data_IF_325663076348
#
_entry.id   IF_325663076348
#
_cell.length_a   1.000
_cell.length_b   1.000
_cell.length_c   1.000
_cell.angle_alpha   90.00
_cell.angle_beta   90.00
_cell.angle_gamma   90.00
#
_symmetry.space_group_name_H-M   'P 1'
#
loop_
_entity.id
_entity.type
_entity.pdbx_description
1 polymer ?
#
# COMPACT_ATOMS: atom_id res chain seq x y z
N UNK A 1 -9.87 -6.40 -8.11
CA UNK A 1 -10.66 -5.37 -8.01
C UNK A 1 -10.78 -4.08 -7.30
N UNK A 2 -11.53 -3.09 -7.75
CA UNK A 2 -11.31 -2.18 -7.22
C UNK A 2 -12.08 -1.28 -6.64
N UNK A 3 -12.42 -0.35 -5.63
CA UNK A 3 -12.81 -0.05 -4.89
C UNK A 3 -12.90 1.71 -4.80
N UNK A 4 -13.39 2.51 -4.94
CA UNK A 4 -13.68 4.11 -4.64
C UNK A 4 -13.77 4.18 -3.45
N UNK A 5 -12.83 5.37 -2.83
CA UNK A 5 -12.64 5.76 -1.51
C UNK A 5 -12.74 7.66 -1.55
N UNK A 6 -13.81 8.16 -1.09
CA UNK A 6 -13.69 9.56 -1.14
C UNK A 6 -13.07 9.89 0.40
N UNK A 7 -12.19 10.90 0.17
CA UNK A 7 -11.72 11.27 1.31
C UNK A 7 -11.88 13.13 1.27
N UNK A 8 -12.30 13.95 1.71
CA UNK A 8 -12.98 15.41 1.48
C UNK A 8 -13.25 15.36 0.03
N UNK A 9 -13.01 16.74 -0.65
CA UNK A 9 -12.59 16.31 -1.77
C UNK A 9 -12.15 15.85 -2.70
N UNK A 10 -11.34 14.91 -2.31
CA UNK A 10 -10.58 14.28 -3.43
C UNK A 10 -11.20 12.73 -3.09
N UNK A 11 -11.31 11.99 -4.67
CA UNK A 11 -11.48 10.71 -4.65
C UNK A 11 -10.74 9.57 -5.17
N UNK A 12 -9.73 8.50 -3.99
CA UNK A 12 -9.32 7.64 -4.03
C UNK A 12 -9.47 6.28 -4.63
N UNK A 13 -9.15 5.87 -5.71
CA UNK A 13 -9.27 4.88 -6.41
C UNK A 13 -8.60 3.46 -6.31
N UNK A 14 -8.73 2.63 -5.10
CA UNK A 14 -8.25 1.50 -4.39
C UNK A 14 -7.95 0.37 -5.83
N UNK A 15 -7.05 -0.18 -6.27
CA UNK A 15 -6.76 -1.17 -6.88
C UNK A 15 -6.42 -2.33 -6.12
N UNK A 16 -7.00 -3.43 -5.89
CA UNK A 16 -6.83 -4.47 -5.11
C UNK A 16 -6.17 -5.84 -5.81
N UNK A 17 -4.87 -6.35 -5.22
CA UNK A 17 -4.36 -7.31 -6.28
C UNK A 17 -3.94 -8.43 -5.20
N UNK A 18 -4.60 -9.61 -5.15
CA UNK A 18 -4.68 -10.81 -4.33
C UNK A 18 -3.57 -11.93 -4.96
N UNK A 19 -2.67 -12.06 -4.54
CA UNK A 19 -1.98 -12.80 -4.47
C UNK A 19 -1.91 -13.92 -4.26
N UNK A 20 -1.39 -15.42 -4.81
CA UNK A 20 -1.62 -16.65 -4.42
C UNK A 20 -0.71 -16.95 -3.24
N UNK A 21 -1.30 -17.81 -2.32
CA UNK A 21 -1.02 -17.46 -0.86
C UNK A 21 -0.26 -19.44 -1.14
N UNK A 22 -0.04 -19.75 -2.17
CA UNK A 22 0.90 -20.85 -2.27
C UNK A 22 2.47 -21.04 -2.91
N UNK A 23 3.48 -20.74 -1.94
CA UNK A 23 5.07 -20.43 -1.67
C UNK A 23 5.19 -21.40 -3.54
N UNK A 24 4.58 -22.19 -4.22
CA UNK A 24 4.85 -23.03 -5.23
C UNK A 24 4.68 -21.43 -7.02
N UNK A 25 4.07 -20.47 -6.31
CA UNK A 25 4.22 -19.72 -7.28
C UNK A 25 4.86 -18.57 -7.46
N UNK A 26 6.00 -18.40 -6.55
CA UNK A 26 7.41 -16.82 -6.85
C UNK A 26 7.36 -16.32 -7.75
N UNK A 27 7.18 -17.24 -8.90
CA UNK A 27 7.61 -16.38 -10.60
C UNK A 27 6.33 -15.07 -10.79
N UNK A 28 5.59 -15.63 -10.33
CA UNK A 28 3.84 -14.44 -10.72
C UNK A 28 3.78 -13.22 -9.69
N UNK A 29 4.55 -13.28 -8.62
CA UNK A 29 3.99 -12.58 -7.40
C UNK A 29 4.94 -10.92 -7.96
N UNK A 30 6.51 -11.41 -8.66
CA UNK A 30 7.09 -10.16 -8.41
C UNK A 30 6.56 -8.85 -9.52
N UNK A 31 5.96 -9.05 -10.13
CA UNK A 31 5.28 -7.90 -11.54
C UNK A 31 4.23 -7.58 -10.49
N UNK A 32 3.29 -7.98 -9.76
CA UNK A 32 2.21 -7.19 -9.23
C UNK A 32 3.17 -6.56 -7.72
N UNK A 33 3.97 -6.23 -7.18
CA UNK A 33 4.36 -5.93 -6.43
C UNK A 33 5.19 -4.73 -6.73
N UNK A 34 5.58 -4.20 -7.91
CA UNK A 34 6.31 -3.01 -8.58
C UNK A 34 5.49 -1.77 -8.20
N UNK A 35 4.45 -1.71 -8.61
CA UNK A 35 3.48 -0.87 -8.21
C UNK A 35 2.83 -0.67 -7.17
N UNK A 36 3.14 -1.11 -6.24
CA UNK A 36 2.33 -1.46 -4.96
C UNK A 36 2.35 0.12 -4.25
N UNK A 37 1.60 0.59 -3.55
CA UNK A 37 1.53 2.03 -2.73
C UNK A 37 1.50 1.24 -1.26
N UNK A 38 0.66 0.35 -0.77
CA UNK A 38 0.29 -0.17 0.50
C UNK A 38 0.50 -1.83 0.18
N UNK A 39 0.73 -2.97 1.16
CA UNK A 39 0.55 -3.61 1.51
C UNK A 39 -0.20 -4.27 2.68
N UNK A 40 -1.22 -5.39 2.64
CA UNK A 40 -1.87 -5.97 3.41
C UNK A 40 -1.53 -7.26 3.92
N UNK A 41 -1.01 -7.82 4.78
CA UNK A 41 -0.72 -8.63 5.56
C UNK A 41 -1.75 -9.30 6.25
N UNK A 42 -2.22 -10.63 5.79
CA UNK A 42 -3.19 -11.16 6.21
C UNK A 42 -2.61 -12.65 7.08
N UNK A 43 -3.24 -12.84 8.08
CA UNK A 43 -3.21 -14.23 8.50
C UNK A 43 -4.38 -14.83 9.07
N UNK A 44 -4.28 -16.06 9.71
CA UNK A 44 -5.66 -16.93 10.09
C UNK A 44 -5.35 -17.00 11.72
N UNK A 45 -6.60 -16.09 12.21
CA UNK A 45 -6.32 -16.09 13.65
C UNK A 45 -5.93 -17.79 14.85
N UNK A 46 -6.59 -18.74 13.75
CA UNK A 46 -6.75 -19.99 14.36
C UNK A 46 -5.04 -20.76 13.99
N UNK A 47 -4.58 -19.96 12.99
CA UNK A 47 -3.41 -20.73 12.49
C UNK A 47 -1.68 -19.80 13.18
N UNK A 48 -1.42 -20.27 14.26
CA UNK A 48 -0.14 -19.95 14.71
C UNK A 48 1.01 -20.00 13.76
N UNK A 49 0.92 -20.63 12.40
CA UNK A 49 1.75 -20.87 11.73
C UNK A 49 1.41 -19.69 10.32
N UNK A 50 0.52 -19.42 10.32
CA UNK A 50 0.50 -18.35 9.03
C UNK A 50 0.44 -16.83 9.68
N UNK A 51 0.66 -17.12 10.96
CA UNK A 51 1.07 -15.85 11.75
C UNK A 51 2.76 -15.84 11.82
N UNK A 52 3.50 -16.83 11.47
CA UNK A 52 4.77 -16.47 11.36
C UNK A 52 5.43 -16.64 10.07
N UNK A 53 4.34 -16.66 9.46
CA UNK A 53 4.57 -16.63 7.83
C UNK A 53 4.20 -15.24 7.18
N UNK A 54 3.56 -14.07 8.42
CA UNK A 54 3.58 -12.78 8.06
C UNK A 54 4.87 -12.26 7.86
N UNK A 55 6.07 -12.45 8.54
CA UNK A 55 7.40 -11.91 8.52
C UNK A 55 8.00 -12.24 6.89
N UNK A 56 8.10 -13.40 6.37
CA UNK A 56 8.77 -13.89 5.60
C UNK A 56 7.76 -13.23 4.11
N UNK A 57 6.73 -12.96 4.01
CA UNK A 57 5.42 -12.61 3.23
C UNK A 57 5.72 -11.08 3.12
N UNK A 58 6.26 -10.01 3.96
CA UNK A 58 6.77 -9.35 4.60
C UNK A 58 7.88 -8.55 3.95
N UNK A 59 8.90 -9.82 4.27
CA UNK A 59 10.23 -9.47 3.92
C UNK A 59 10.48 -9.48 2.15
N UNK A 60 9.90 -10.96 1.58
CA UNK A 60 9.82 -11.04 0.21
C UNK A 60 9.37 -9.70 -0.56
N UNK A 61 8.30 -9.26 -0.03
CA UNK A 61 7.80 -7.86 -0.61
C UNK A 61 8.22 -6.70 -0.81
N UNK A 62 8.79 -6.65 0.65
CA UNK A 62 9.76 -5.60 0.60
C UNK A 62 11.40 -5.66 -0.23
N UNK A 63 11.72 -7.59 -0.76
CA UNK A 63 12.88 -7.35 -1.30
C UNK A 63 12.76 -7.11 -2.75
N UNK A 64 11.29 -7.55 -3.01
CA UNK A 64 11.18 -7.66 -4.50
C UNK A 64 10.82 -6.63 -5.47
N UNK A 65 10.05 -5.70 -4.35
CA UNK A 65 9.71 -3.93 -4.29
C UNK A 65 11.29 -3.13 -4.61
N UNK A 66 11.81 -3.50 -3.41
CA UNK A 66 12.61 -2.58 -3.24
C UNK A 66 12.87 -1.28 -2.90
N UNK A 67 12.01 -0.53 -2.09
CA UNK A 67 11.33 1.06 -1.75
C UNK A 67 12.73 1.44 -1.49
N UNK A 68 12.85 2.83 -1.47
CA UNK A 68 13.97 3.69 -1.05
C UNK A 68 14.28 3.85 0.56
N UNK A 69 12.86 3.57 0.74
CA UNK A 69 12.48 3.52 2.81
C UNK A 69 11.99 2.19 2.66
N UNK A 70 12.49 1.22 3.01
CA UNK A 70 11.87 0.26 3.50
C UNK A 70 11.07 0.09 5.24
N UNK A 71 11.62 1.14 5.96
CA UNK A 71 10.99 1.14 7.04
C UNK A 71 9.79 2.02 6.96
N UNK A 72 9.55 3.03 6.32
CA UNK A 72 7.82 3.80 6.24
C UNK A 72 7.13 3.34 5.50
N UNK A 73 7.42 2.01 4.84
CA UNK A 73 6.53 1.73 3.85
C UNK A 73 5.22 1.24 4.38
N UNK A 74 3.93 1.80 3.55
CA UNK A 74 2.84 1.01 4.24
C UNK A 74 2.08 -0.37 4.63
N UNK A 75 2.72 -1.10 5.70
CA UNK A 75 2.02 -2.42 5.97
C UNK A 75 0.59 -2.16 6.96
N UNK A 76 -0.37 -2.80 6.89
CA UNK A 76 -1.21 -3.21 7.47
C UNK A 76 -1.46 -4.92 7.65
N UNK A 77 -1.86 -5.04 9.17
CA UNK A 77 -1.98 -6.18 9.44
C UNK A 77 -3.30 -7.12 9.70
N UNK A 78 -3.87 -7.66 9.06
CA UNK A 78 -5.09 -8.59 9.30
C UNK A 78 -5.16 -9.80 9.92
N UNK A 79 -5.83 -9.94 11.14
CA UNK A 79 -6.11 -10.97 11.55
C UNK A 79 -6.81 -11.63 11.32
N UNK A 80 -7.38 -12.48 10.16
CA UNK A 80 -9.02 -12.90 9.62
C UNK A 80 -9.38 -14.54 10.47
N UNK A 81 -10.81 -14.48 10.14
CA UNK A 81 -11.65 -15.33 10.74
C UNK A 81 -11.81 -15.28 12.27
N UNK A 82 -12.04 -13.69 12.72
CA UNK A 82 -12.23 -13.56 14.02
C UNK A 82 -13.65 -14.04 14.06
N UNK A 83 -14.92 -14.68 13.18
CA UNK A 83 -15.45 -15.27 13.59
C UNK A 83 -15.29 -16.67 13.86
N UNK A 84 -14.51 -17.25 13.86
CA UNK A 84 -14.54 -18.39 14.64
C UNK A 84 -13.65 -18.74 16.07
N UNK A 85 -14.46 -19.58 17.06
CA UNK A 85 -14.25 -19.70 18.25
C UNK A 85 -12.95 -20.08 18.91
N UNK A 86 -11.98 -20.76 18.01
CA UNK A 86 -10.93 -21.87 18.20
C UNK A 86 -9.76 -20.44 17.96
N UNK A 87 -9.94 -19.05 18.28
CA UNK A 87 -8.72 -18.69 18.35
C UNK A 87 -7.37 -18.56 19.04
N UNK A 88 -6.33 -19.13 18.18
CA UNK A 88 -4.73 -19.76 18.90
C UNK A 88 -3.60 -18.76 18.98
N UNK A 89 -3.60 -17.45 17.37
CA UNK A 89 -3.09 -16.62 17.86
C UNK A 89 -3.34 -15.58 19.01
N UNK A 90 -2.29 -15.07 19.72
CA UNK A 90 -2.32 -14.71 21.51
C UNK A 90 -2.21 -13.23 20.89
N UNK A 91 -2.93 -12.26 21.60
CA UNK A 91 -3.11 -10.88 21.18
C UNK A 91 -1.85 -10.01 21.58
N UNK A 92 -1.01 -10.46 22.51
CA UNK A 92 0.36 -9.91 23.25
C UNK A 92 1.42 -10.44 21.70
N UNK A 93 1.03 -11.67 21.00
CA UNK A 93 2.52 -11.90 20.03
C UNK A 93 1.88 -11.18 18.93
N UNK A 94 0.93 -10.18 18.49
CA UNK A 94 0.61 -9.67 17.97
C UNK A 94 0.78 -8.42 17.92
N UNK A 95 0.35 -7.18 19.10
CA UNK A 95 1.01 -6.54 19.33
C UNK A 95 2.21 -5.95 19.57
N UNK A 96 2.90 -7.09 20.27
CA UNK A 96 4.17 -7.11 20.22
C UNK A 96 5.23 -6.83 18.58
N UNK A 97 4.55 -8.05 17.58
CA UNK A 97 5.09 -7.84 16.13
C UNK A 97 4.82 -6.57 15.71
N UNK A 98 3.15 -5.94 16.10
CA UNK A 98 2.92 -4.86 15.37
C UNK A 98 4.06 -3.72 15.70
N UNK A 99 4.48 -3.30 17.04
CA UNK A 99 5.03 -2.61 17.95
C UNK A 99 6.43 -2.52 17.38
N UNK A 100 7.24 -3.49 17.08
CA UNK A 100 8.55 -4.35 16.74
C UNK A 100 8.39 -3.21 14.78
N UNK A 101 7.47 -3.09 14.47
CA UNK A 101 7.20 -2.85 12.87
C UNK A 101 6.66 -1.72 12.98
N UNK A 102 6.94 -0.74 13.49
CA UNK A 102 6.70 0.98 13.51
C UNK A 102 5.20 0.87 13.86
N UNK A 103 4.58 0.55 14.86
CA UNK A 103 3.28 0.60 15.20
C UNK A 103 2.41 -0.03 14.26
N UNK A 104 2.97 -0.86 13.26
CA UNK A 104 2.02 -1.45 12.63
C UNK A 104 0.40 -1.41 12.54
N UNK A 105 -0.26 -0.75 12.15
CA UNK A 105 -1.92 -0.59 11.76
C UNK A 105 -2.51 -2.64 12.26
N UNK A 106 -2.91 -3.02 12.86
CA UNK A 106 -3.68 -4.02 13.04
C UNK A 106 -5.21 -4.23 13.32
N UNK A 107 -6.15 -4.99 12.50
CA UNK A 107 -7.61 -5.68 12.23
C UNK A 107 -7.69 -6.97 12.64
N UNK A 108 -8.27 -6.99 13.74
CA UNK A 108 -9.33 -8.26 13.91
C UNK A 108 -10.34 -8.18 12.74
N UNK A 109 -10.55 -8.90 11.54
CA UNK A 109 -11.17 -8.99 10.74
C UNK A 109 -12.36 -10.50 10.68
N UNK A 110 -13.14 -10.30 9.58
CA UNK A 110 -13.84 -11.48 9.22
C UNK A 110 -14.05 -11.29 7.76
N UNK A 111 -13.83 -12.05 6.88
CA UNK A 111 -14.17 -11.89 5.54
C UNK A 111 -15.60 -12.63 5.30
N UNK A 112 -15.71 -13.35 6.15
CA UNK A 112 -17.02 -13.81 5.91
C UNK A 112 -18.31 -13.34 6.52
N UNK A 113 -18.11 -12.45 7.62
CA UNK A 113 -18.90 -12.09 7.94
C UNK A 113 -18.80 -10.58 8.27
N UNK A 114 -17.83 -9.98 7.13
CA UNK A 114 -17.81 -8.34 6.95
C UNK A 114 -17.28 -7.68 7.90
N UNK A 115 -16.69 -8.24 9.25
CA UNK A 115 -16.16 -7.42 10.44
C UNK A 115 -14.65 -6.68 9.90
N UNK A 116 -14.69 -5.34 10.05
CA UNK A 116 -13.21 -4.65 10.46
C UNK A 116 -12.72 -3.98 8.85
N UNK A 117 -13.57 -4.88 7.76
CA UNK A 117 -12.77 -5.07 6.67
C UNK A 117 -12.94 -3.48 6.45
N UNK A 118 -14.15 -2.67 6.35
CA UNK A 118 -14.11 -1.16 5.66
C UNK A 118 -13.21 -0.62 6.45
N UNK A 119 -12.93 -0.31 7.69
CA UNK A 119 -12.17 0.48 8.63
C UNK A 119 -10.40 0.19 7.97
N UNK A 120 -10.13 -1.40 8.25
CA UNK A 120 -8.83 -1.76 7.02
C UNK A 120 -8.85 -1.39 5.84
N UNK A 121 -9.73 -1.31 4.84
CA UNK A 121 -9.41 -1.08 3.81
C UNK A 121 -9.44 0.82 3.43
N UNK A 122 -9.71 1.93 3.94
CA UNK A 122 -10.01 2.94 4.36
C UNK A 122 -8.65 3.21 4.72
N UNK A 123 -8.47 2.50 5.90
CA UNK A 123 -6.81 2.54 6.78
C UNK A 123 -5.72 2.83 5.90
N UNK A 124 -5.85 1.84 5.09
CA UNK A 124 -4.58 1.35 3.67
C UNK A 124 -4.38 2.74 2.61
N UNK A 125 -5.58 3.06 2.60
CA UNK A 125 -6.02 3.69 1.54
C UNK A 125 -5.33 5.66 1.74
N UNK A 126 -5.44 5.86 2.93
CA UNK A 126 -5.49 6.66 3.96
C UNK A 126 -3.41 6.46 3.98
N UNK A 127 -3.13 5.59 4.51
CA UNK A 127 -1.67 5.37 4.55
C UNK A 127 -0.89 5.57 3.18
N UNK A 128 -1.17 4.77 1.92
CA UNK A 128 -1.08 4.92 0.66
C UNK A 128 -1.37 6.75 -0.07
N UNK A 129 -2.12 7.15 0.39
CA UNK A 129 -2.35 8.21 -0.05
C UNK A 129 -1.67 9.38 0.81
N UNK A 130 -1.60 9.31 1.85
CA UNK A 130 -0.89 9.99 2.81
C UNK A 130 0.63 10.18 2.62
N UNK A 131 1.56 9.00 1.53
CA UNK A 131 3.22 8.64 1.09
C UNK A 131 3.22 9.66 -0.02
N UNK A 132 2.10 9.21 -1.13
CA UNK A 132 1.82 10.19 -2.29
C UNK A 132 2.00 11.40 -2.22
N UNK A 133 1.17 12.18 -1.14
CA UNK A 133 1.28 13.67 -1.12
C UNK A 133 1.96 14.30 -0.82
N UNK A 134 2.96 13.51 0.43
CA UNK A 134 4.79 13.93 0.72
C UNK A 134 5.48 13.27 -0.27
N UNK A 135 5.50 12.88 -1.48
CA UNK A 135 6.99 12.23 -2.20
C UNK A 135 6.35 13.45 -3.70
N UNK A 136 5.64 14.17 -3.34
CA UNK A 136 4.71 15.26 -4.80
C UNK A 136 5.12 16.51 -3.81
N UNK A 137 5.23 16.41 -2.65
CA UNK A 137 5.67 17.83 -1.78
C UNK A 137 6.93 17.92 -1.57
N UNK A 138 7.84 16.89 -1.91
CA UNK A 138 9.23 16.71 -2.04
C UNK A 138 9.87 17.14 -3.62
N UNK A 139 9.13 17.02 -4.54
CA UNK A 139 9.59 17.09 -6.19
C UNK A 139 8.80 18.86 -6.37
N UNK A 140 9.08 19.70 -5.88
CA UNK A 140 9.10 20.96 -6.17
C UNK A 140 10.49 21.24 -7.59
N UNK A 141 9.37 20.97 -8.68
CA UNK A 141 10.62 21.36 -9.62
C UNK A 141 11.37 22.95 -9.34
N UNK A 142 12.50 22.86 -10.03
CA UNK A 142 13.16 24.50 -9.37
C UNK A 142 12.45 25.31 -10.71
N UNK A 143 11.59 25.67 -10.80
CA UNK A 143 10.92 26.94 -11.46
C UNK A 143 11.41 28.11 -12.17
N UNK A 144 13.27 27.93 -12.36
CA UNK A 144 13.85 28.13 -12.88
C UNK A 144 13.77 29.06 -14.06
N UNK A 145 13.93 27.51 -14.66
CA UNK A 145 14.45 27.26 -16.00
C UNK A 145 13.45 26.98 -17.09
N UNK A 146 12.50 28.12 -17.79
CA UNK A 146 11.74 28.27 -18.74
C UNK A 146 11.32 29.91 -18.81
N UNK A 147 12.24 30.77 -19.01
CA UNK A 147 11.69 31.77 -20.03
C UNK A 147 11.64 31.29 -21.50
N UNK A 148 10.97 30.84 -22.08
CA UNK A 148 10.43 31.01 -23.84
C UNK A 148 10.82 32.49 -23.91
N UNK A 149 11.85 33.16 -24.46
CA UNK A 149 11.72 33.89 -25.18
C UNK A 149 11.31 33.83 -26.80
N UNK A 150 9.94 34.06 -26.27
CA UNK A 150 8.84 34.09 -28.04
C UNK A 150 9.52 35.29 -28.86
N UNK A 151 10.33 34.83 -29.70
CA UNK A 151 11.09 35.19 -30.96
C UNK A 151 9.55 35.98 -32.31
N UNK A 152 9.43 36.80 -32.41
CA UNK A 152 8.34 37.43 -32.59
C UNK A 152 8.65 36.79 -34.25
N UNK A 153 8.01 36.22 -35.19
CA UNK A 153 8.42 36.14 -36.37
C UNK A 153 7.89 37.24 -37.72
N UNK A 154 9.86 37.59 -37.96
CA UNK A 154 9.83 38.86 -38.65
C UNK A 154 8.78 38.76 -40.24
N UNK A 155 8.15 39.75 -40.35
CA UNK A 155 7.46 40.13 -41.46
C UNK A 155 8.16 40.18 -42.94
N UNK A 156 8.38 39.12 -43.39
CA UNK A 156 9.21 39.30 -44.96
C UNK A 156 7.49 40.37 -46.00
N UNK A 157 8.75 42.24 -45.95
CA UNK A 157 8.37 42.43 -46.25
C UNK A 157 8.11 41.96 -48.16
N UNK A 158 7.18 41.82 -49.05
CA UNK A 158 7.05 41.77 -50.29
C UNK A 158 7.59 43.51 -50.71
N UNK A 159 8.67 43.74 -51.56
CA UNK A 159 8.73 44.51 -52.40
C UNK A 159 8.37 43.85 -54.26
N UNK A 160 7.83 44.72 -54.46
CA UNK A 160 7.32 44.58 -56.21
C UNK A 160 8.24 44.47 -57.37
#
# INVERSE_FOLDING_TARGET
MTKLIQKGEDSIQLQLWDTAGAERYNSMGSSFYRNSEACILVFDLTSPESFKNVEIWRNEFLTTLNPPDKSTYPFILFGNKSDLPDIKVKNEDIQAYCQEHNNMPYFSTSAKDGINLEEGFNKVADMAYNRNTKSEESFIPDTKFLKITQEEPKKKGCCG
#
